data_IF_376068824972
#
_entry.id   IF_376068824972
#
_cell.length_a   1.000
_cell.length_b   1.000
_cell.length_c   1.000
_cell.angle_alpha   90.00
_cell.angle_beta   90.00
_cell.angle_gamma   90.00
#
_symmetry.space_group_name_H-M   'P 1'
#
loop_
_entity.id
_entity.type
_entity.pdbx_description
1 polymer ?
#
# COMPACT_ATOMS: atom_id res chain seq x y z
N UNK A 1 -12.58 -41.15 71.11
CA UNK A 1 -12.25 -40.68 69.72
C UNK A 1 -11.78 -39.42 70.17
N UNK A 2 -11.07 -39.04 69.95
CA UNK A 2 -9.93 -37.26 70.00
C UNK A 2 -9.58 -37.01 68.58
N UNK A 3 -10.04 -36.67 67.24
CA UNK A 3 -9.76 -36.54 66.28
C UNK A 3 -8.90 -35.19 66.45
N UNK A 4 -7.18 -36.16 66.35
CA UNK A 4 -5.91 -35.31 66.47
C UNK A 4 -5.92 -34.28 65.45
N UNK A 5 -6.58 -32.98 65.30
CA UNK A 5 -6.45 -32.26 63.84
C UNK A 5 -5.45 -31.97 63.82
N UNK A 6 -4.28 -32.44 62.49
CA UNK A 6 -3.19 -32.20 62.85
C UNK A 6 -3.16 -30.80 61.93
N UNK A 7 -2.40 -30.26 62.87
CA UNK A 7 -2.24 -28.63 62.65
C UNK A 7 -1.38 -28.26 60.87
N UNK A 8 -2.07 -27.67 60.19
CA UNK A 8 -1.28 -27.39 59.13
C UNK A 8 0.18 -26.91 59.62
N UNK A 9 1.32 -27.52 58.76
CA UNK A 9 2.68 -26.54 58.99
C UNK A 9 2.12 -25.24 59.06
N UNK A 10 2.79 -24.82 60.07
CA UNK A 10 2.97 -23.40 59.92
C UNK A 10 3.68 -22.72 58.86
N UNK A 11 4.89 -23.49 58.75
CA UNK A 11 5.55 -23.32 57.80
C UNK A 11 5.19 -23.05 56.08
N UNK A 12 4.27 -23.71 55.54
CA UNK A 12 3.42 -23.94 54.77
C UNK A 12 2.69 -23.08 54.66
N UNK A 13 2.09 -22.58 55.65
CA UNK A 13 0.79 -21.33 55.60
C UNK A 13 1.47 -19.76 55.74
N UNK A 14 3.02 -19.81 56.33
CA UNK A 14 3.47 -18.80 56.15
C UNK A 14 4.02 -18.63 54.67
N UNK A 15 4.29 -19.50 54.25
CA UNK A 15 4.72 -19.28 52.85
C UNK A 15 4.06 -19.38 51.37
N UNK A 16 2.57 -19.77 52.19
CA UNK A 16 2.21 -19.69 51.38
C UNK A 16 1.34 -18.07 51.18
N UNK A 17 1.03 -17.63 52.85
CA UNK A 17 1.06 -15.86 52.53
C UNK A 17 1.64 -15.14 52.10
N UNK A 18 3.22 -15.46 51.84
CA UNK A 18 4.24 -14.71 51.36
C UNK A 18 4.06 -14.89 50.09
N UNK A 19 3.77 -15.77 49.54
CA UNK A 19 3.80 -16.32 48.14
C UNK A 19 3.00 -15.24 47.57
N UNK A 20 1.09 -15.48 48.47
CA UNK A 20 -0.08 -14.60 48.17
C UNK A 20 0.11 -12.80 48.05
N UNK A 21 1.27 -12.41 49.16
CA UNK A 21 1.74 -10.93 49.19
C UNK A 21 2.52 -10.54 47.92
N UNK A 22 3.71 -11.64 47.59
CA UNK A 22 4.80 -11.31 45.99
C UNK A 22 3.39 -11.07 45.14
N UNK A 23 3.16 -12.52 45.19
CA UNK A 23 1.99 -12.50 43.56
C UNK A 23 0.97 -11.04 43.41
N UNK A 24 0.44 -10.73 44.41
CA UNK A 24 -0.70 -9.40 44.27
C UNK A 24 0.27 -8.53 44.38
N UNK A 25 1.40 -7.99 45.05
CA UNK A 25 2.05 -6.99 44.49
C UNK A 25 2.50 -7.04 43.56
N UNK A 26 3.47 -8.00 42.78
CA UNK A 26 3.87 -7.48 41.30
C UNK A 26 2.84 -7.92 40.19
N UNK A 27 1.83 -8.84 40.45
CA UNK A 27 0.70 -9.18 39.54
C UNK A 27 -0.17 -7.93 39.40
N UNK A 28 -0.48 -7.13 40.42
CA UNK A 28 -1.39 -5.76 39.61
C UNK A 28 -0.51 -5.12 39.50
N UNK A 29 0.34 -4.38 39.36
CA UNK A 29 1.62 -3.36 38.75
C UNK A 29 1.37 -3.89 37.33
N UNK A 30 1.87 -5.54 37.26
CA UNK A 30 2.04 -6.01 35.75
C UNK A 30 1.20 -6.39 35.34
N UNK A 31 0.24 -6.40 35.68
CA UNK A 31 -1.59 -6.80 34.82
C UNK A 31 -2.09 -5.38 34.51
N UNK A 32 -1.78 -3.99 35.30
CA UNK A 32 -2.03 -3.05 34.49
C UNK A 32 -1.20 -2.46 33.86
N UNK A 33 -0.10 -2.64 33.50
CA UNK A 33 0.86 -2.52 32.49
C UNK A 33 0.45 -2.80 31.52
N UNK A 34 0.60 -4.51 31.62
CA UNK A 34 0.07 -5.22 30.35
C UNK A 34 -1.50 -4.49 29.81
N UNK A 35 -2.41 -4.37 30.43
CA UNK A 35 -3.52 -3.72 30.11
C UNK A 35 -3.90 -2.16 29.31
N UNK A 36 -2.46 -1.16 30.23
CA UNK A 36 -2.41 -0.12 29.55
C UNK A 36 -1.28 -0.23 28.27
N UNK A 37 -0.94 -1.46 27.83
CA UNK A 37 0.01 -1.16 26.50
C UNK A 37 -0.53 -2.48 25.42
N UNK A 38 -1.59 -3.05 26.13
CA UNK A 38 -2.62 -3.62 25.01
C UNK A 38 -3.59 -2.31 24.41
N UNK A 39 -4.33 -1.56 25.03
CA UNK A 39 -5.15 -0.30 24.73
C UNK A 39 -3.49 0.15 24.29
N UNK A 40 -3.07 0.92 24.32
CA UNK A 40 -1.95 1.71 23.33
C UNK A 40 -2.20 1.14 22.29
N UNK A 41 -1.85 -0.35 22.11
CA UNK A 41 -1.42 -1.23 21.08
C UNK A 41 -2.69 -1.24 19.73
N UNK A 42 -3.97 -1.24 20.64
CA UNK A 42 -5.21 -0.84 20.02
C UNK A 42 -5.63 0.62 19.31
N UNK A 43 -5.06 1.68 20.35
CA UNK A 43 -5.40 3.00 19.54
C UNK A 43 -4.00 2.84 18.74
N UNK A 44 -3.30 2.61 18.56
CA UNK A 44 -2.11 2.58 17.38
C UNK A 44 -3.03 1.68 16.12
N UNK A 45 -3.68 0.61 16.10
CA UNK A 45 -3.63 0.35 15.35
C UNK A 45 -5.58 1.02 14.49
N UNK A 46 -6.25 1.50 15.42
CA UNK A 46 -7.37 2.27 15.08
C UNK A 46 -6.61 3.56 13.93
N UNK A 47 -5.53 4.12 14.80
CA UNK A 47 -4.84 5.28 13.96
C UNK A 47 -4.60 4.68 12.55
N UNK A 48 -3.42 4.00 12.66
CA UNK A 48 -2.88 3.03 11.15
C UNK A 48 -4.62 2.53 10.40
N UNK A 49 -5.60 2.88 10.90
CA UNK A 49 -6.58 2.13 9.71
C UNK A 49 -7.18 3.32 9.30
N UNK A 50 -7.60 4.67 10.34
CA UNK A 50 -7.55 5.69 9.69
C UNK A 50 -6.60 6.41 8.62
N UNK A 51 -5.43 6.30 9.13
CA UNK A 51 -4.17 7.01 7.83
C UNK A 51 -4.70 5.81 6.75
N UNK A 52 -4.93 5.12 6.57
CA UNK A 52 -5.01 4.28 5.80
C UNK A 52 -6.35 5.16 4.69
N UNK A 53 -7.01 4.96 5.29
CA UNK A 53 -8.10 5.78 4.89
C UNK A 53 -8.44 7.33 4.55
N UNK A 54 -7.59 7.43 4.97
CA UNK A 54 -7.02 8.69 4.61
C UNK A 54 -6.04 9.40 3.02
N UNK A 55 -4.91 8.25 3.31
CA UNK A 55 -4.11 7.84 1.72
C UNK A 55 -4.86 7.41 0.99
N UNK A 56 -6.33 6.73 1.35
CA UNK A 56 -7.16 6.87 0.17
C UNK A 56 -8.11 7.79 -0.18
N UNK A 57 -8.49 8.57 0.45
CA UNK A 57 -9.09 10.24 0.03
C UNK A 57 -7.89 10.70 -0.76
N UNK A 58 -6.83 11.03 -0.09
CA UNK A 58 -5.59 11.66 -1.09
C UNK A 58 -5.70 11.28 -2.07
N UNK A 59 -5.02 10.19 -2.73
CA UNK A 59 -5.64 9.25 -3.86
C UNK A 59 -6.40 9.24 -4.46
N UNK A 60 -7.51 9.70 -4.18
CA UNK A 60 -8.90 9.66 -5.01
C UNK A 60 -9.10 11.23 -4.87
N UNK A 61 -8.48 12.41 -4.34
CA UNK A 61 -8.89 13.58 -4.46
C UNK A 61 -7.69 14.23 -5.48
N UNK A 62 -7.05 13.57 -5.85
CA UNK A 62 -6.41 14.38 -7.07
C UNK A 62 -5.95 13.62 -8.21
N UNK A 63 -6.81 13.25 -9.15
CA UNK A 63 -7.37 12.54 -10.00
C UNK A 63 -6.55 13.46 -11.69
N UNK A 64 -5.40 14.26 -10.90
CA UNK A 64 -4.42 14.73 -11.98
C UNK A 64 -3.53 15.20 -11.72
N UNK A 65 -2.79 13.89 -10.98
CA UNK A 65 -1.10 12.84 -11.18
C UNK A 65 -1.35 11.71 -12.15
N UNK A 66 -1.31 12.39 -13.25
CA UNK A 66 -0.76 11.47 -13.97
C UNK A 66 -0.03 10.24 -13.59
N UNK A 67 0.16 8.95 -13.24
CA UNK A 67 1.12 8.22 -12.45
C UNK A 67 2.41 7.90 -13.77
N UNK A 68 2.03 8.58 -14.67
CA UNK A 68 3.34 8.73 -15.66
C UNK A 68 3.18 9.88 -16.28
N UNK A 69 3.91 11.18 -16.55
CA UNK A 69 3.81 12.44 -17.11
C UNK A 69 4.23 12.12 -18.81
N UNK A 70 3.99 11.48 -19.01
CA UNK A 70 4.15 10.86 -20.10
C UNK A 70 2.97 10.55 -20.75
N UNK A 71 2.49 12.18 -22.26
CA UNK A 71 1.50 12.15 -23.21
C UNK A 71 0.95 10.86 -23.10
N UNK A 72 -0.31 10.66 -23.75
CA UNK A 72 -0.93 9.23 -24.14
C UNK A 72 -0.45 9.07 -25.45
N UNK A 73 -0.01 10.06 -26.36
CA UNK A 73 0.32 9.55 -27.89
C UNK A 73 1.87 8.98 -27.50
N UNK A 74 2.48 8.92 -26.67
CA UNK A 74 4.22 8.17 -26.47
C UNK A 74 4.17 7.30 -25.57
N UNK A 75 2.70 6.66 -25.34
CA UNK A 75 2.33 5.62 -24.43
C UNK A 75 1.87 4.60 -25.56
N UNK A 76 1.13 5.00 -26.66
CA UNK A 76 0.38 4.12 -27.43
C UNK A 76 2.16 4.66 -28.32
N UNK A 77 2.88 4.25 -29.21
CA UNK A 77 3.98 4.50 -29.96
C UNK A 77 4.92 3.62 -29.34
N UNK A 78 5.08 3.52 -28.05
CA UNK A 78 6.04 3.08 -26.97
C UNK A 78 7.43 4.07 -27.04
N UNK A 79 7.41 5.55 -26.68
CA UNK A 79 8.41 6.40 -26.26
C UNK A 79 8.53 6.58 -25.29
N UNK A 80 9.66 7.54 -25.62
CA UNK A 80 9.97 8.49 -24.69
C UNK A 80 10.09 9.78 -24.13
N UNK A 81 9.63 10.91 -23.34
CA UNK A 81 9.71 12.45 -23.46
C UNK A 81 11.46 12.33 -24.01
N UNK A 82 11.13 13.70 -24.99
CA UNK A 82 12.48 13.89 -25.77
C UNK A 82 12.74 12.63 -26.68
N UNK A 83 11.66 12.17 -27.42
CA UNK A 83 12.37 11.46 -28.88
C UNK A 83 12.35 12.07 -29.87
N UNK A 84 13.33 12.08 -31.19
CA UNK A 84 13.43 12.60 -31.70
C UNK A 84 12.11 12.53 -33.50
N UNK A 85 12.09 12.77 -34.05
CA UNK A 85 11.33 12.68 -35.24
C UNK A 85 11.56 11.82 -36.08
N UNK A 86 12.45 10.95 -35.83
CA UNK A 86 13.12 9.76 -36.50
C UNK A 86 12.42 8.68 -35.74
N UNK A 87 12.71 8.15 -34.25
CA UNK A 87 12.26 7.77 -33.41
C UNK A 87 10.89 7.35 -33.59
N UNK A 88 9.70 8.52 -34.09
CA UNK A 88 8.59 8.38 -33.85
C UNK A 88 8.12 7.47 -35.13
N UNK A 89 8.39 8.32 -36.29
CA UNK A 89 8.36 7.11 -37.79
C UNK A 89 9.17 6.14 -37.32
N UNK A 90 9.83 5.65 -36.70
CA UNK A 90 10.06 4.35 -36.85
C UNK A 90 9.32 3.42 -35.83
N UNK A 91 8.89 3.97 -35.00
CA UNK A 91 7.44 3.48 -33.63
C UNK A 91 6.72 3.49 -34.55
N UNK A 92 5.63 4.49 -35.34
CA UNK A 92 5.32 4.56 -36.09
C UNK A 92 5.05 3.13 -37.48
N UNK A 93 5.88 3.33 -38.18
CA UNK A 93 6.07 1.94 -39.66
C UNK A 93 5.80 0.61 -38.38
N UNK A 94 6.63 0.26 -37.12
CA UNK A 94 6.35 -1.01 -36.54
C UNK A 94 5.36 -1.22 -36.27
N UNK A 95 4.18 -0.20 -35.68
CA UNK A 95 2.81 -0.15 -35.44
C UNK A 95 1.76 -0.35 -36.29
N UNK A 96 2.11 0.51 -37.74
CA UNK A 96 1.24 -0.27 -38.66
C UNK A 96 1.47 -1.09 -39.12
N UNK A 97 2.72 -1.52 -38.76
CA UNK A 97 2.43 -3.47 -39.65
C UNK A 97 1.79 -4.08 -38.94
N UNK A 98 1.67 -3.96 -37.58
CA UNK A 98 1.49 -4.99 -36.61
C UNK A 98 -0.57 -4.52 -37.09
N UNK A 99 -0.83 -3.22 -37.11
CA UNK A 99 -2.33 -2.70 -37.16
C UNK A 99 -2.88 -2.46 -38.49
N UNK A 100 -2.76 -3.05 -39.25
CA UNK A 100 -3.00 -2.95 -40.68
C UNK A 100 -4.46 -3.23 -40.76
N UNK A 101 -5.56 -2.80 -41.31
CA UNK A 101 -6.09 -3.32 -41.82
C UNK A 101 -6.52 -4.30 -42.54
N UNK A 102 -5.79 -4.28 -43.84
CA UNK A 102 -5.27 -5.29 -44.50
C UNK A 102 -5.01 -6.86 -44.10
N UNK A 103 -4.68 -6.98 -42.92
CA UNK A 103 -4.20 -8.04 -42.05
C UNK A 103 -5.21 -8.44 -41.03
N UNK A 104 -6.73 -7.75 -40.85
CA UNK A 104 -7.84 -7.71 -39.95
C UNK A 104 -7.31 -6.90 -38.84
N UNK A 105 -7.10 -5.68 -38.86
CA UNK A 105 -7.02 -4.64 -37.92
C UNK A 105 -8.04 -3.98 -37.92
N UNK A 106 -8.88 -2.99 -36.87
CA UNK A 106 -9.50 -2.36 -37.02
C UNK A 106 -8.89 -0.85 -37.65
N UNK A 107 -10.04 -0.44 -38.10
CA UNK A 107 -9.75 0.89 -39.18
C UNK A 107 -9.95 1.80 -37.93
N UNK A 108 -11.05 1.80 -36.73
CA UNK A 108 -10.70 2.53 -35.71
C UNK A 108 -9.29 2.90 -35.32
N UNK A 109 -8.68 1.74 -34.81
CA UNK A 109 -7.27 1.43 -34.27
C UNK A 109 -6.16 2.66 -35.19
N UNK A 110 -5.93 2.11 -36.61
CA UNK A 110 -5.43 2.99 -37.14
C UNK A 110 -5.96 4.09 -37.54
N UNK A 111 -6.86 4.99 -37.35
CA UNK A 111 -7.42 6.34 -37.21
C UNK A 111 -6.91 6.96 -35.55
N UNK A 112 -6.51 5.80 -34.35
CA UNK A 112 -6.17 6.34 -33.49
C UNK A 112 -4.80 6.57 -33.28
N UNK A 113 -3.73 5.36 -33.76
CA UNK A 113 -2.24 5.62 -34.24
C UNK A 113 -1.98 6.51 -35.16
N UNK A 114 -2.80 6.89 -35.77
CA UNK A 114 -2.30 8.36 -36.97
C UNK A 114 -2.27 9.01 -36.12
N UNK A 115 -3.91 9.38 -35.16
CA UNK A 115 -3.72 10.88 -34.36
C UNK A 115 -2.97 10.62 -33.05
N UNK A 116 -2.14 9.56 -33.13
CA UNK A 116 -1.34 9.71 -31.72
C UNK A 116 -0.11 9.93 -32.22
N UNK A 117 0.12 9.50 -33.70
CA UNK A 117 1.57 9.76 -34.59
C UNK A 117 1.51 11.71 -34.52
N UNK A 118 0.36 11.88 -35.33
CA UNK A 118 0.64 13.42 -35.40
C UNK A 118 0.62 14.42 -33.75
N UNK A 119 0.12 13.87 -33.17
CA UNK A 119 0.13 14.41 -31.74
C UNK A 119 2.01 14.35 -31.33
N UNK A 120 2.78 12.87 -31.18
CA UNK A 120 3.87 12.83 -31.32
C UNK A 120 4.98 13.78 -31.89
N UNK A 121 4.54 13.76 -33.38
CA UNK A 121 5.41 14.84 -33.92
C UNK A 121 5.27 16.39 -33.57
N UNK A 122 4.12 16.69 -33.24
CA UNK A 122 4.13 17.75 -32.51
C UNK A 122 4.96 18.03 -31.19
N UNK A 123 5.04 17.11 -30.76
CA UNK A 123 5.89 17.30 -29.41
C UNK A 123 7.75 17.16 -29.46
N UNK A 124 8.09 16.22 -30.55
CA UNK A 124 9.04 15.81 -31.42
C UNK A 124 10.14 17.46 -31.75
N UNK A 125 8.98 18.06 -32.52
CA UNK A 125 9.50 19.09 -33.00
C UNK A 125 9.08 20.47 -31.86
N UNK A 126 8.47 20.34 -31.03
CA UNK A 126 8.52 21.60 -30.46
C UNK A 126 9.02 21.05 -28.11
N UNK A 127 9.99 20.61 -28.28
CA UNK A 127 10.84 20.07 -26.75
C UNK A 127 10.61 21.32 -26.01
N UNK A 128 9.72 21.69 -25.42
CA UNK A 128 9.50 22.50 -24.66
C UNK A 128 10.70 22.59 -23.01
#
# INVERSE_FOLDING_TARGET
>A
DSAKIAMPNQDAVSLVAQATFVAVGLGIPMAGYAVMYFDFRRWLRSLQRAMVVVKQYTRRANPYVPRDARPPCLVSLDLQIGCTEEQVMIAYRRKVMHCHPDRGGSIDDFLQLQRHFEQAMYLARNPG
#
